data_IF_359993653444
#
_entry.id   IF_359993653444
#
_cell.length_a   1.000
_cell.length_b   1.000
_cell.length_c   1.000
_cell.angle_alpha   90.00
_cell.angle_beta   90.00
_cell.angle_gamma   90.00
#
_symmetry.space_group_name_H-M   'P 1'
#
loop_
_entity.id
_entity.type
_entity.pdbx_description
1 polymer ?
#
# COMPACT_ATOMS: atom_id res chain seq x y z
N UNK A 1 -71.51 3.99 -24.95
CA UNK A 1 -70.44 4.13 -23.55
C UNK A 1 -69.18 3.09 -23.71
N UNK A 2 -68.20 3.35 -24.46
CA UNK A 2 -67.00 2.43 -24.59
C UNK A 2 -66.01 2.93 -23.41
N UNK A 3 -66.01 1.81 -22.84
CA UNK A 3 -64.78 1.68 -21.55
C UNK A 3 -63.31 1.60 -22.17
N UNK A 4 -62.25 2.67 -22.62
CA UNK A 4 -61.20 2.05 -22.80
C UNK A 4 -60.25 1.97 -21.38
N UNK A 5 -59.77 0.69 -21.49
CA UNK A 5 -59.10 0.56 -20.64
C UNK A 5 -57.46 0.44 -20.73
N UNK A 6 -56.97 1.83 -20.11
CA UNK A 6 -55.63 1.43 -20.24
C UNK A 6 -54.42 0.35 -19.86
N UNK A 7 -53.85 -0.37 -20.34
CA UNK A 7 -53.19 -1.27 -20.00
C UNK A 7 -51.39 -0.17 -19.44
N UNK A 8 -51.67 -0.21 -19.02
CA UNK A 8 -49.61 0.42 -18.27
C UNK A 8 -48.65 -0.82 -18.42
N UNK A 9 -47.92 -0.45 -18.88
CA UNK A 9 -46.76 -1.43 -19.06
C UNK A 9 -45.89 -1.01 -18.04
N UNK A 10 -45.53 -1.84 -17.16
CA UNK A 10 -44.91 -1.66 -15.77
C UNK A 10 -43.65 -2.32 -16.29
N UNK A 11 -42.87 -2.03 -16.96
CA UNK A 11 -41.41 -2.19 -17.26
C UNK A 11 -40.11 -2.37 -15.45
N UNK A 12 -40.75 -3.59 -15.28
CA UNK A 12 -39.83 -4.00 -14.81
C UNK A 12 -38.82 -4.55 -14.68
N UNK A 13 -37.41 -3.27 -14.47
CA UNK A 13 -36.28 -2.49 -14.66
C UNK A 13 -35.55 -4.37 -13.40
N UNK A 14 -35.50 -5.29 -13.84
CA UNK A 14 -34.80 -6.40 -13.71
C UNK A 14 -33.18 -6.10 -13.64
N UNK A 15 -32.28 -5.76 -12.10
CA UNK A 15 -30.95 -5.49 -12.28
C UNK A 15 -30.55 -6.47 -13.09
N UNK A 16 -30.20 -6.32 -13.66
CA UNK A 16 -28.90 -7.26 -14.77
C UNK A 16 -27.64 -7.07 -13.92
N UNK A 17 -27.11 -8.67 -13.77
CA UNK A 17 -25.87 -8.49 -13.20
C UNK A 17 -24.60 -7.89 -13.98
N UNK A 18 -24.32 -7.49 -13.12
CA UNK A 18 -22.93 -6.68 -13.54
C UNK A 18 -22.14 -7.59 -14.43
N UNK A 19 -22.37 -7.25 -15.92
CA UNK A 19 -20.72 -8.08 -16.70
C UNK A 19 -19.81 -7.42 -16.85
N UNK A 20 -18.87 -8.12 -16.63
CA UNK A 20 -17.48 -7.28 -17.28
C UNK A 20 -17.56 -6.98 -18.90
N UNK A 21 -16.96 -6.10 -19.09
CA UNK A 21 -17.07 -4.99 -20.63
C UNK A 21 -16.20 -6.41 -21.20
N UNK A 22 -15.44 -5.44 -22.69
CA UNK A 22 -14.48 -6.42 -23.26
C UNK A 22 -12.95 -6.36 -22.38
N UNK A 23 -12.76 -4.75 -21.74
CA UNK A 23 -11.23 -5.31 -21.38
C UNK A 23 -11.80 -6.10 -19.96
N UNK A 24 -12.63 -5.79 -19.12
CA UNK A 24 -12.88 -6.89 -17.71
C UNK A 24 -12.40 -8.05 -18.22
N UNK A 25 -13.32 -8.61 -19.18
CA UNK A 25 -13.34 -10.18 -19.93
C UNK A 25 -11.66 -10.95 -20.06
N UNK A 26 -10.62 -9.58 -21.04
CA UNK A 26 -9.60 -9.76 -20.70
C UNK A 26 -8.70 -9.81 -20.01
N UNK A 27 -9.03 -8.80 -19.14
CA UNK A 27 -8.00 -8.88 -18.04
C UNK A 27 -7.02 -9.83 -17.07
N UNK A 28 -7.89 -10.55 -16.51
CA UNK A 28 -7.84 -12.31 -16.19
C UNK A 28 -6.59 -12.66 -16.56
N UNK A 29 -6.70 -13.12 -17.89
CA UNK A 29 -5.96 -13.78 -19.00
C UNK A 29 -4.47 -12.56 -19.55
N UNK A 30 -4.72 -11.29 -19.11
CA UNK A 30 -3.40 -10.11 -19.36
C UNK A 30 -2.82 -10.88 -17.86
N UNK A 31 -3.10 -10.58 -16.83
CA UNK A 31 -2.79 -10.72 -15.63
C UNK A 31 -1.51 -12.00 -15.19
N UNK A 32 -2.69 -13.35 -15.48
CA UNK A 32 -1.69 -14.56 -15.37
C UNK A 32 -0.84 -15.19 -16.86
N UNK A 33 -1.30 -14.30 -18.19
CA UNK A 33 -0.04 -14.62 -19.09
C UNK A 33 1.08 -13.70 -19.40
N UNK A 34 1.34 -12.55 -17.80
CA UNK A 34 2.21 -11.24 -18.28
C UNK A 34 2.04 -10.46 -19.32
N UNK A 35 0.65 -10.42 -19.89
CA UNK A 35 1.03 -9.40 -21.11
C UNK A 35 -0.22 -7.99 -20.77
N UNK A 36 -0.76 -7.55 -19.71
CA UNK A 36 -0.87 -6.88 -19.34
C UNK A 36 -1.48 -5.16 -19.62
N UNK A 37 0.49 -5.13 -19.53
CA UNK A 37 1.00 -3.94 -20.44
C UNK A 37 0.07 -3.84 -22.20
N UNK A 38 0.10 -4.98 -22.79
CA UNK A 38 -0.70 -4.74 -23.86
C UNK A 38 -1.89 -4.31 -23.69
N UNK A 39 -2.84 -4.47 -23.00
CA UNK A 39 -4.15 -4.36 -22.89
C UNK A 39 -4.37 -3.07 -22.79
N UNK A 40 -3.38 -2.52 -21.71
CA UNK A 40 -3.54 -1.19 -21.07
C UNK A 40 -3.52 -0.42 -22.50
N UNK A 41 -2.78 -0.61 -23.53
CA UNK A 41 -2.53 -0.02 -24.66
C UNK A 41 -4.11 0.13 -25.36
N UNK A 42 -4.68 -0.45 -25.37
CA UNK A 42 -6.08 -0.67 -26.15
C UNK A 42 -7.17 -0.46 -25.04
N UNK A 43 -7.04 -0.40 -23.59
CA UNK A 43 -8.30 0.07 -22.63
C UNK A 43 -8.24 1.91 -22.38
N UNK A 44 -7.44 2.24 -22.96
CA UNK A 44 -7.44 3.86 -22.95
C UNK A 44 -8.46 4.83 -23.06
N UNK A 45 -8.76 3.57 -24.26
CA UNK A 45 -9.94 4.64 -25.14
C UNK A 45 -11.41 4.36 -24.14
N UNK A 46 -11.34 3.66 -24.01
CA UNK A 46 -12.97 3.09 -23.75
C UNK A 46 -13.25 3.52 -22.31
N UNK A 47 -11.92 3.11 -20.97
CA UNK A 47 -11.77 4.12 -19.87
C UNK A 47 -12.26 5.75 -20.01
N UNK A 48 -11.71 6.24 -21.31
CA UNK A 48 -11.78 7.74 -21.27
C UNK A 48 -13.29 8.05 -21.26
N UNK A 49 -13.65 6.99 -22.20
CA UNK A 49 -15.17 6.91 -22.16
C UNK A 49 -15.74 6.19 -21.14
N UNK A 50 -15.69 6.08 -20.21
CA UNK A 50 -16.51 6.00 -18.87
C UNK A 50 -16.49 4.71 -18.20
N UNK A 51 -15.78 3.70 -18.99
CA UNK A 51 -15.97 2.31 -19.06
C UNK A 51 -15.10 1.72 -17.84
N UNK A 52 -15.81 1.18 -16.50
CA UNK A 52 -14.95 0.87 -15.10
C UNK A 52 -14.04 0.05 -15.40
N UNK A 53 -14.28 -0.83 -15.98
CA UNK A 53 -13.31 -2.24 -16.01
C UNK A 53 -12.05 -1.91 -16.65
N UNK A 54 -12.09 -1.15 -17.91
CA UNK A 54 -11.05 -0.34 -18.68
C UNK A 54 -10.28 0.31 -17.60
N UNK A 55 -10.71 1.17 -17.48
CA UNK A 55 -10.62 2.40 -16.04
C UNK A 55 -9.38 1.22 -15.13
N UNK A 56 -10.17 0.21 -14.87
CA UNK A 56 -9.82 -0.74 -13.51
C UNK A 56 -8.33 -1.60 -13.90
N UNK A 57 -8.68 -1.89 -15.03
CA UNK A 57 -7.26 -2.34 -16.11
C UNK A 57 -5.98 -1.32 -16.03
N UNK A 58 -6.26 -0.05 -16.09
CA UNK A 58 -5.44 0.76 -16.77
C UNK A 58 -4.69 1.10 -15.25
N UNK A 59 -5.56 1.21 -13.83
CA UNK A 59 -5.10 0.63 -12.65
C UNK A 59 -3.97 -0.17 -11.87
N UNK A 60 -4.47 -0.99 -12.34
CA UNK A 60 -4.04 -2.19 -12.55
C UNK A 60 -2.47 -3.05 -12.60
N UNK A 61 -2.24 -2.02 -13.83
CA UNK A 61 -1.53 -1.89 -14.72
C UNK A 61 -0.19 -1.23 -14.10
N UNK A 62 -0.87 0.30 -14.12
CA UNK A 62 0.21 1.12 -13.41
C UNK A 62 0.36 0.47 -11.67
N UNK A 63 -0.46 0.47 -10.92
CA UNK A 63 0.11 -0.49 -9.26
C UNK A 63 0.94 -1.40 -9.70
N UNK A 64 1.16 -2.74 -10.57
CA UNK A 64 1.85 -3.26 -11.05
C UNK A 64 3.28 -2.75 -11.42
N UNK A 65 3.46 -2.02 -12.86
CA UNK A 65 4.50 -1.06 -13.32
C UNK A 65 5.28 -0.54 -11.79
N UNK A 66 4.84 -0.21 -11.37
CA UNK A 66 5.28 0.92 -10.57
C UNK A 66 6.01 0.34 -9.19
N UNK A 67 5.52 -1.02 -9.09
CA UNK A 67 6.54 -2.25 -7.60
C UNK A 67 7.18 -2.86 -8.86
N UNK A 68 7.00 -3.44 -9.45
CA UNK A 68 8.37 -4.04 -11.04
C UNK A 68 9.22 -2.88 -10.58
N UNK A 69 9.17 -1.69 -11.27
CA UNK A 69 9.73 -0.50 -11.82
C UNK A 69 10.56 -0.55 -10.29
N UNK A 70 10.24 -0.05 -9.27
CA UNK A 70 10.98 0.37 -7.81
C UNK A 70 11.92 -1.11 -7.54
N UNK A 71 11.36 -2.10 -7.71
CA UNK A 71 12.03 -3.73 -7.37
C UNK A 71 13.03 -4.06 -8.33
N UNK A 72 12.94 -3.70 -9.66
CA UNK A 72 13.86 -3.63 -10.73
C UNK A 72 15.20 -2.79 -10.28
N UNK A 73 14.29 -1.58 -10.08
CA UNK A 73 15.18 -0.52 -9.69
C UNK A 73 16.49 -0.79 -8.47
N UNK A 74 15.78 -1.16 -7.10
CA UNK A 74 16.29 -1.97 -6.19
C UNK A 74 17.54 -2.92 -6.42
N UNK A 75 17.27 -3.55 -7.51
CA UNK A 75 17.53 -4.94 -7.61
C UNK A 75 19.03 -4.32 -8.38
N UNK A 76 18.59 -3.68 -9.41
CA UNK A 76 20.06 -2.86 -10.39
C UNK A 76 21.09 -2.27 -9.04
N UNK A 77 20.73 -2.14 -8.37
CA UNK A 77 21.88 -1.20 -7.21
C UNK A 77 22.37 -2.16 -6.27
N UNK A 78 21.84 -3.38 -6.39
CA UNK A 78 22.08 -4.69 -5.44
C UNK A 78 21.56 -4.17 -4.03
N UNK A 79 20.56 -4.11 -3.67
CA UNK A 79 19.74 -3.91 -2.52
C UNK A 79 19.86 -5.18 -1.84
N UNK A 80 20.39 -5.25 -0.58
CA UNK A 80 19.61 -6.54 0.29
C UNK A 80 18.73 -5.93 1.49
N UNK A 81 18.27 -6.64 2.25
CA UNK A 81 17.32 -6.98 2.99
C UNK A 81 18.54 -7.06 4.46
N UNK A 82 18.83 -6.12 5.04
CA UNK A 82 20.27 -6.08 6.18
C UNK A 82 19.00 -7.55 7.31
N UNK A 83 19.79 -8.35 7.44
CA UNK A 83 19.79 -9.45 8.40
C UNK A 83 19.86 -9.30 9.57
N UNK A 84 19.29 -7.84 10.23
CA UNK A 84 18.66 -7.34 11.44
C UNK A 84 17.73 -6.77 11.82
N UNK A 85 17.15 -7.22 13.02
CA UNK A 85 16.01 -6.68 13.23
C UNK A 85 15.73 -5.71 13.31
N UNK A 86 16.47 -4.82 13.62
CA UNK A 86 16.69 -3.16 14.08
C UNK A 86 15.74 -2.42 12.57
N UNK A 87 16.43 -2.47 11.45
CA UNK A 87 15.42 -2.25 10.57
C UNK A 87 14.28 -2.89 10.11
N UNK A 88 14.14 -4.03 10.59
CA UNK A 88 12.96 -4.22 10.62
C UNK A 88 11.84 -3.71 11.54
N UNK A 89 12.29 -3.30 12.81
CA UNK A 89 11.72 -2.63 13.79
C UNK A 89 11.56 -0.99 13.38
N UNK A 90 12.47 -0.42 12.53
CA UNK A 90 12.79 0.72 12.17
C UNK A 90 11.55 0.84 11.09
N UNK A 91 11.22 0.34 10.26
CA UNK A 91 10.30 0.43 9.11
C UNK A 91 9.12 -0.53 9.46
N UNK A 92 9.00 -0.94 10.51
CA UNK A 92 7.93 -1.62 11.11
C UNK A 92 7.15 -2.40 10.27
N UNK A 93 8.00 -3.10 9.67
CA UNK A 93 7.26 -4.57 8.66
C UNK A 93 7.85 -5.54 8.21
N UNK A 94 7.93 -6.41 8.55
CA UNK A 94 8.93 -7.62 7.94
C UNK A 94 9.05 -7.66 7.07
N UNK A 95 10.37 -7.35 6.27
CA UNK A 95 10.73 -6.98 5.26
C UNK A 95 11.09 -8.65 4.11
N UNK A 96 10.45 -8.97 3.23
CA UNK A 96 10.59 -10.27 2.88
C UNK A 96 11.96 -10.39 2.35
N UNK A 97 12.26 -11.79 2.49
CA UNK A 97 13.58 -12.39 1.71
C UNK A 97 13.60 -11.47 0.19
N UNK A 98 14.49 -10.65 -0.05
CA UNK A 98 15.09 -10.52 -1.36
C UNK A 98 15.24 -11.05 -2.26
N UNK A 99 15.10 -11.46 -3.39
CA UNK A 99 15.21 -11.89 -4.72
C UNK A 99 16.83 -12.69 -4.70
N UNK A 100 17.26 -13.02 -5.36
CA UNK A 100 18.72 -13.15 -5.23
C UNK A 100 19.16 -11.93 -5.52
N UNK A 101 20.47 -11.75 -4.95
CA UNK A 101 21.40 -10.71 -5.20
C UNK A 101 22.20 -10.16 -6.49
N UNK A 102 21.89 -9.01 -6.85
CA UNK A 102 22.77 -9.01 -7.72
C UNK A 102 24.23 -8.53 -7.51
N UNK A 103 24.72 -9.70 -8.53
CA UNK A 103 26.31 -9.98 -7.87
C UNK A 103 27.18 -9.15 -8.66
N UNK A 104 26.39 -7.88 -9.29
CA UNK A 104 27.48 -7.01 -10.58
C UNK A 104 26.36 -5.34 -10.32
N UNK A 105 26.33 -4.64 -9.13
CA UNK A 105 25.38 -4.04 -9.44
C UNK A 105 26.12 -2.64 -9.52
N UNK A 106 24.84 -1.84 -10.08
CA UNK A 106 25.31 -0.45 -10.39
C UNK A 106 25.31 0.43 -9.66
N UNK A 107 26.37 1.18 -9.71
CA UNK A 107 26.85 2.31 -8.63
C UNK A 107 24.94 3.11 -8.56
N UNK A 108 24.57 3.57 -7.11
CA UNK A 108 23.44 4.43 -6.69
C UNK A 108 24.36 5.76 -6.31
N UNK A 109 23.69 6.82 -6.88
CA UNK A 109 23.80 8.19 -6.52
C UNK A 109 22.71 8.57 -5.15
N UNK A 110 22.81 9.37 -4.51
CA UNK A 110 21.36 10.12 -3.77
C UNK A 110 20.55 10.64 -4.88
N UNK A 111 21.30 11.27 -6.17
CA UNK A 111 20.01 11.74 -6.64
C UNK A 111 19.05 10.73 -7.61
N UNK A 112 19.89 9.99 -7.85
CA UNK A 112 19.23 8.42 -8.30
C UNK A 112 18.43 8.27 -7.64
N UNK A 113 18.79 7.84 -6.35
CA UNK A 113 18.01 7.06 -5.19
C UNK A 113 16.70 8.08 -5.28
N UNK A 114 16.68 9.46 -5.08
CA UNK A 114 15.70 10.07 -4.93
C UNK A 114 14.62 10.33 -6.20
N UNK A 115 15.27 10.14 -7.81
CA UNK A 115 14.36 10.00 -8.61
C UNK A 115 13.67 8.24 -8.64
N UNK A 116 14.56 7.68 -8.65
CA UNK A 116 13.38 5.96 -8.51
C UNK A 116 12.52 6.27 -7.50
N UNK A 117 12.02 6.85 -6.01
CA UNK A 117 11.29 6.55 -5.20
C UNK A 117 10.02 8.10 -5.87
N UNK A 118 10.83 8.99 -6.46
CA UNK A 118 9.93 9.98 -6.88
C UNK A 118 8.69 9.68 -8.18
N UNK A 119 9.76 8.72 -8.97
CA UNK A 119 9.05 8.14 -10.07
C UNK A 119 7.87 6.96 -9.61
N UNK A 120 8.45 6.24 -8.33
CA UNK A 120 7.50 5.43 -7.86
C UNK A 120 5.98 6.19 -7.52
N UNK A 121 6.48 7.19 -6.92
CA UNK A 121 4.82 8.21 -6.38
C UNK A 121 4.04 8.50 -7.27
N UNK A 122 4.89 9.26 -8.41
CA UNK A 122 4.30 9.45 -9.64
C UNK A 122 3.36 8.27 -10.52
N UNK A 123 4.18 6.82 -10.34
CA UNK A 123 3.05 6.02 -10.87
C UNK A 123 2.02 5.54 -9.87
N UNK A 124 2.20 5.38 -8.87
CA UNK A 124 0.92 4.99 -7.60
C UNK A 124 0.03 6.13 -7.79
N UNK A 125 0.64 7.54 -7.91
CA UNK A 125 -0.93 8.67 -8.19
C UNK A 125 -1.26 8.32 -9.61
N UNK A 126 -0.85 8.09 -10.59
CA UNK A 126 -1.45 7.57 -11.98
C UNK A 126 -2.36 6.86 -11.83
N UNK A 127 -2.30 5.37 -11.27
CA UNK A 127 -2.56 3.98 -11.05
C UNK A 127 -3.66 4.60 -10.03
N UNK A 128 -3.84 5.76 -8.80
CA UNK A 128 -5.17 5.88 -7.78
C UNK A 128 -6.03 6.74 -8.64
N UNK A 129 -5.26 7.49 -10.02
CA UNK A 129 -6.44 8.14 -10.74
C UNK A 129 -7.18 7.53 -11.72
N UNK A 130 -6.13 6.23 -11.90
CA UNK A 130 -7.37 5.42 -12.86
C UNK A 130 -8.25 4.56 -12.20
N UNK A 131 -8.06 4.47 -10.78
CA UNK A 131 -8.86 3.54 -9.97
C UNK A 131 -9.71 4.55 -9.12
N UNK A 132 -9.96 5.56 -9.09
CA UNK A 132 -10.71 6.31 -8.56
C UNK A 132 -11.91 6.85 -10.25
N UNK A 133 -11.69 6.94 -11.16
CA UNK A 133 -11.93 6.65 -12.33
C UNK A 133 -13.16 5.70 -12.71
N UNK A 134 -12.93 4.12 -12.16
CA UNK A 134 -13.13 2.91 -12.20
C UNK A 134 -14.31 2.53 -10.99
N UNK A 135 -13.73 3.40 -10.25
CA UNK A 135 -15.14 3.50 -8.77
C UNK A 135 -15.69 4.62 -9.26
N UNK A 136 -15.63 5.15 -10.27
CA UNK A 136 -16.66 6.32 -10.61
C UNK A 136 -17.60 6.07 -11.83
N UNK A 137 -16.59 4.92 -12.60
CA UNK A 137 -17.12 4.41 -13.65
C UNK A 137 -18.49 3.56 -13.87
N UNK A 138 -18.65 2.83 -15.33
CA UNK A 138 -19.46 2.13 -15.47
C UNK A 138 -19.55 0.64 -14.12
N UNK A 139 -20.64 -0.06 -14.10
CA UNK A 139 -20.31 -1.11 -13.27
C UNK A 139 -19.95 -2.59 -13.90
N UNK A 140 -18.85 -2.80 -13.19
CA UNK A 140 -18.06 -4.02 -13.57
C UNK A 140 -18.02 -4.98 -12.51
N UNK A 141 -18.13 -6.26 -13.01
CA UNK A 141 -17.53 -7.11 -11.71
C UNK A 141 -16.03 -7.98 -12.71
N UNK A 142 -15.06 -8.54 -12.36
CA UNK A 142 -14.10 -9.31 -12.63
C UNK A 142 -13.02 -10.40 -11.93
N UNK A 143 -13.96 -11.45 -12.04
CA UNK A 143 -13.33 -12.80 -11.72
C UNK A 143 -11.40 -12.72 -11.57
N UNK A 144 -11.21 -12.28 -10.54
CA UNK A 144 -9.48 -12.74 -10.59
C UNK A 144 -9.03 -13.69 -9.91
N UNK A 145 -8.01 -14.42 -9.87
CA UNK A 145 -7.28 -15.55 -9.17
C UNK A 145 -6.17 -14.62 -8.44
N UNK A 146 -6.05 -13.80 -7.50
CA UNK A 146 -4.87 -12.93 -7.25
C UNK A 146 -3.15 -13.35 -7.10
N UNK A 147 -3.54 -14.89 -6.74
CA UNK A 147 -2.33 -15.77 -6.51
C UNK A 147 -1.31 -16.54 -7.63
N UNK A 148 -2.66 -16.23 -8.96
CA UNK A 148 -1.88 -16.61 -10.44
C UNK A 148 -1.33 -15.35 -11.08
N UNK A 149 -1.32 -13.90 -10.48
CA UNK A 149 -1.21 -12.94 -11.31
C UNK A 149 0.53 -13.09 -11.28
N UNK A 150 1.29 -12.54 -12.73
CA UNK A 150 2.12 -12.40 -12.12
C UNK A 150 3.23 -11.28 -12.63
N UNK A 151 4.46 -11.04 -11.78
CA UNK A 151 5.02 -9.99 -11.54
C UNK A 151 6.53 -10.39 -12.16
N UNK A 152 7.06 -9.21 -12.53
CA UNK A 152 8.39 -9.58 -12.84
C UNK A 152 9.32 -9.21 -11.33
N UNK A 153 9.78 -10.12 -10.55
CA UNK A 153 10.29 -9.95 -9.30
C UNK A 153 11.64 -9.75 -9.17
N UNK A 154 12.57 -10.45 -10.54
CA UNK A 154 13.65 -10.33 -10.50
C UNK A 154 14.91 -9.66 -11.30
N UNK A 155 13.43 -8.91 -12.30
CA UNK A 155 14.07 -7.56 -12.83
C UNK A 155 14.73 -8.14 -14.33
N UNK A 156 14.54 -9.01 -14.66
CA UNK A 156 14.82 -9.55 -16.28
C UNK A 156 13.76 -8.88 -17.25
N UNK A 157 12.79 -8.46 -16.98
CA UNK A 157 11.99 -7.81 -17.90
C UNK A 157 10.43 -8.85 -18.05
N UNK A 158 10.71 -10.33 -17.83
CA UNK A 158 10.35 -11.18 -18.07
C UNK A 158 9.12 -11.73 -16.60
N UNK A 159 7.72 -12.09 -16.92
CA UNK A 159 6.78 -12.47 -16.07
C UNK A 159 6.79 -13.67 -16.29
N UNK A 160 7.76 -14.46 -15.16
CA UNK A 160 7.92 -15.93 -15.59
C UNK A 160 6.81 -16.59 -14.48
N UNK A 161 7.08 -18.03 -15.20
CA UNK A 161 5.76 -18.90 -14.60
C UNK A 161 6.12 -18.82 -13.00
N UNK A 162 7.41 -18.85 -11.96
CA UNK A 162 7.46 -19.09 -10.74
C UNK A 162 7.07 -17.78 -9.81
N UNK A 163 7.12 -16.59 -10.76
CA UNK A 163 7.38 -15.10 -10.48
C UNK A 163 5.29 -15.05 -10.51
N UNK A 164 4.90 -15.20 -9.68
CA UNK A 164 3.93 -14.72 -9.30
C UNK A 164 3.52 -14.03 -7.83
N UNK A 165 2.26 -14.38 -7.44
CA UNK A 165 1.83 -12.83 -6.24
C UNK A 165 1.76 -14.28 -5.30
N UNK A 166 1.39 -15.70 -5.59
CA UNK A 166 1.46 -16.24 -4.41
C UNK A 166 2.74 -17.07 -3.90
N UNK A 167 3.73 -16.94 -4.83
CA UNK A 167 4.93 -17.13 -4.48
C UNK A 167 5.73 -15.78 -4.03
N UNK A 168 5.42 -15.02 -4.25
CA UNK A 168 5.70 -13.63 -2.98
C UNK A 168 5.09 -14.19 -2.54
N UNK A 169 3.85 -14.05 -1.80
CA UNK A 169 3.20 -14.36 -0.99
C UNK A 169 4.06 -15.54 0.23
N UNK A 170 4.48 -16.50 -0.33
CA UNK A 170 5.10 -17.62 0.65
C UNK A 170 6.25 -17.67 0.94
N UNK A 171 6.83 -16.44 -0.08
CA UNK A 171 8.72 -16.16 0.44
C UNK A 171 8.89 -15.18 1.82
N UNK A 172 7.16 -14.58 1.71
CA UNK A 172 7.27 -13.17 2.85
C UNK A 172 7.13 -13.80 3.98
N UNK A 173 6.40 -15.08 4.30
CA UNK A 173 6.21 -15.98 5.51
C UNK A 173 4.89 -15.11 6.34
N UNK A 174 4.12 -14.48 5.07
CA UNK A 174 2.78 -14.14 5.53
C UNK A 174 1.89 -15.81 5.43
N UNK A 175 1.28 -15.53 7.04
CA UNK A 175 1.15 -16.66 7.60
C UNK A 175 -0.69 -16.83 7.20
N UNK A 176 -0.69 -16.31 5.81
CA UNK A 176 -2.43 -16.97 5.20
C UNK A 176 -1.65 -18.51 4.84
N UNK A 177 -2.77 -19.45 5.21
CA UNK A 177 -2.47 -20.78 4.98
C UNK A 177 -3.41 -20.65 3.22
N UNK A 178 -2.52 -20.07 2.56
CA UNK A 178 -2.87 -19.62 1.02
C UNK A 178 -2.34 -20.78 0.42
N UNK A 179 -3.27 -21.91 -0.02
CA UNK A 179 -3.04 -23.10 -0.68
C UNK A 179 -1.97 -22.82 -1.97
N UNK A 180 -0.86 -23.82 -2.20
CA UNK A 180 0.35 -23.71 -2.52
C UNK A 180 -0.64 -23.89 -4.77
N UNK A 181 0.03 -23.00 -4.72
CA UNK A 181 -0.41 -23.12 -6.46
C UNK A 181 -0.22 -24.08 -7.08
N UNK A 182 -1.10 -25.02 -7.58
CA UNK A 182 -0.44 -26.41 -8.60
C UNK A 182 -0.03 -26.72 -9.40
N UNK A 183 1.34 -26.40 -9.19
CA UNK A 183 2.38 -26.52 -10.54
C UNK A 183 2.16 -28.22 -10.70
N UNK A 184 1.92 -28.50 -11.88
CA UNK A 184 1.93 -29.93 -12.67
C UNK A 184 0.51 -30.87 -11.90
N UNK A 185 -0.47 -30.54 -12.91
CA UNK A 185 -1.15 -31.75 -13.23
C UNK A 185 -0.21 -32.99 -13.83
N UNK A 186 0.35 -33.94 -12.51
CA UNK A 186 0.54 -35.49 -12.59
C UNK A 186 -0.69 -36.07 -12.25
N UNK A 187 -1.55 -36.30 -13.31
CA UNK A 187 -2.38 -37.59 -13.62
C UNK A 187 -2.00 -38.50 -12.47
N UNK A 188 -2.58 -38.68 -11.12
CA UNK A 188 -2.91 -40.10 -10.36
C UNK A 188 -3.30 -39.45 -8.97
N UNK A 189 -3.98 -38.66 -8.73
CA UNK A 189 -4.25 -39.18 -7.03
C UNK A 189 -5.16 -38.36 -7.07
N UNK A 190 -6.82 -38.83 -6.28
CA UNK A 190 -8.49 -37.13 -5.88
C UNK A 190 -7.63 -37.25 -4.73
N UNK A 191 -6.79 -36.08 -4.80
CA UNK A 191 -6.53 -34.85 -3.42
C UNK A 191 -8.17 -34.12 -3.86
N UNK A 192 -8.80 -33.47 -3.36
CA UNK A 192 -9.73 -32.57 -3.46
C UNK A 192 -8.97 -31.54 -3.41
N UNK A 193 -8.54 -31.14 -4.66
CA UNK A 193 -7.91 -29.87 -4.71
C UNK A 193 -9.01 -28.40 -3.74
N UNK A 194 -8.16 -27.79 -3.27
CA UNK A 194 -8.59 -26.47 -2.64
C UNK A 194 -8.87 -25.72 -3.15
N UNK A 195 -10.24 -25.37 -2.97
CA UNK A 195 -10.98 -24.21 -4.36
C UNK A 195 -10.09 -23.15 -4.42
N UNK A 196 -10.10 -22.68 -5.61
CA UNK A 196 -9.01 -21.21 -6.16
C UNK A 196 -9.73 -20.15 -5.46
N UNK A 197 -8.63 -19.10 -4.96
CA UNK A 197 -9.83 -18.27 -4.52
C UNK A 197 -9.21 -17.31 -5.86
N UNK A 198 -10.89 -17.31 -5.94
CA UNK A 198 -11.85 -16.45 -6.95
C UNK A 198 -12.07 -14.79 -6.07
N UNK A 199 -11.57 -13.59 -6.50
CA UNK A 199 -12.18 -12.58 -6.01
C UNK A 199 -12.91 -11.77 -7.30
N UNK A 200 -14.19 -11.56 -6.96
CA UNK A 200 -15.12 -10.42 -7.86
C UNK A 200 -14.66 -9.09 -7.91
N UNK A 201 -13.81 -8.67 -8.35
CA UNK A 201 -13.81 -7.37 -8.24
C UNK A 201 -14.33 -6.62 -9.08
N UNK A 202 -14.22 -4.88 -8.29
CA UNK A 202 -15.73 -4.18 -8.37
C UNK A 202 -15.20 -3.06 -8.46
N UNK A 203 -16.65 -1.69 -9.00
CA UNK A 203 -16.02 -0.78 -8.42
C UNK A 203 -15.82 -0.34 -7.05
N UNK A 204 -16.05 -1.20 -5.83
CA UNK A 204 -15.49 -0.58 -4.76
C UNK A 204 -14.22 -1.05 -4.17
N UNK A 205 -13.75 -2.06 -4.55
CA UNK A 205 -12.69 -2.11 -4.80
C UNK A 205 -11.86 -1.21 -5.62
N UNK A 206 -12.25 -0.66 -6.25
CA UNK A 206 -11.27 0.21 -7.07
C UNK A 206 -11.19 1.74 -6.14
N UNK A 207 -12.09 1.73 -5.57
CA UNK A 207 -12.13 2.72 -4.60
C UNK A 207 -10.69 2.04 -3.29
N UNK A 208 -10.60 1.08 -2.69
CA UNK A 208 -10.07 0.57 -2.11
C UNK A 208 -8.49 0.43 -2.61
N UNK A 209 -7.98 0.12 -4.41
CA UNK A 209 -6.74 0.42 -4.70
C UNK A 209 -6.73 1.54 -4.72
N UNK A 210 -7.34 2.58 -5.09
CA UNK A 210 -6.95 4.25 -5.13
C UNK A 210 -6.30 4.85 -3.53
N UNK A 211 -7.04 4.12 -2.61
CA UNK A 211 -6.78 4.40 -1.33
C UNK A 211 -5.46 4.05 -1.31
N UNK A 212 -5.08 2.42 -1.45
CA UNK A 212 -4.09 1.82 -1.35
C UNK A 212 -2.39 2.16 -1.92
N UNK A 213 -3.28 2.95 -3.29
CA UNK A 213 -1.86 3.64 -3.99
C UNK A 213 -1.45 4.75 -3.39
N UNK A 214 -2.54 5.45 -2.55
CA UNK A 214 -2.41 6.97 -2.20
C UNK A 214 -1.67 6.65 -0.60
N UNK A 215 -2.07 5.23 0.57
CA UNK A 215 -1.19 4.93 1.74
C UNK A 215 0.25 4.61 1.24
N UNK A 216 0.20 3.87 0.24
CA UNK A 216 1.75 3.48 -0.29
C UNK A 216 2.21 4.69 -0.83
N UNK A 217 2.14 5.87 -0.98
CA UNK A 217 2.89 6.92 -1.37
C UNK A 217 3.05 8.08 -0.68
N UNK A 218 2.52 8.03 0.79
CA UNK A 218 2.20 9.13 1.91
C UNK A 218 3.93 8.63 2.68
N UNK A 219 4.41 7.54 2.31
CA UNK A 219 5.34 7.48 3.51
C UNK A 219 6.84 8.16 2.65
N UNK A 220 6.79 7.69 0.80
CA UNK A 220 7.63 8.28 -0.15
C UNK A 220 7.54 10.06 -0.20
N UNK A 221 6.33 10.26 -0.17
CA UNK A 221 6.28 11.91 0.12
C UNK A 221 6.91 12.16 0.87
N UNK A 222 6.62 11.51 2.40
CA UNK A 222 7.28 12.14 3.34
C UNK A 222 8.72 12.31 3.45
N UNK A 223 9.12 11.04 2.86
CA UNK A 223 11.06 10.94 2.90
C UNK A 223 11.39 12.29 1.68
N UNK A 224 10.89 11.95 0.57
CA UNK A 224 11.16 12.97 -0.97
C UNK A 224 10.90 14.30 -0.71
N UNK A 225 10.20 14.84 0.90
CA UNK A 225 9.82 15.79 1.08
C UNK A 225 11.41 16.95 1.81
N UNK A 226 12.03 15.94 2.34
CA UNK A 226 13.54 15.76 2.94
C UNK A 226 14.67 15.60 1.92
N UNK A 227 15.87 16.21 2.95
CA UNK A 227 17.07 16.29 2.90
C UNK A 227 17.43 15.45 3.46
N UNK A 228 17.99 14.02 2.82
CA UNK A 228 18.08 12.73 3.87
C UNK A 228 19.72 12.46 3.32
N UNK A 229 20.45 13.21 2.65
CA UNK A 229 21.95 12.85 1.98
C UNK A 229 22.76 12.44 3.23
N UNK A 230 22.77 13.07 4.81
CA UNK A 230 23.89 12.92 5.66
C UNK A 230 22.79 10.69 5.70
N UNK A 231 21.94 10.82 5.98
CA UNK A 231 21.99 9.39 6.19
C UNK A 231 21.89 8.69 5.45
N UNK A 232 21.66 8.70 3.63
CA UNK A 232 22.47 8.24 2.88
C UNK A 232 23.58 8.01 2.96
N UNK A 233 24.61 8.82 3.02
CA UNK A 233 25.89 8.48 3.06
C UNK A 233 26.17 7.74 4.19
N UNK A 234 25.93 8.25 5.88
CA UNK A 234 26.21 7.36 6.77
C UNK A 234 25.53 6.00 7.14
N UNK A 235 24.56 5.23 6.96
CA UNK A 235 23.85 4.34 6.60
C UNK A 235 23.53 3.22 5.23
N UNK A 236 23.03 4.26 4.12
CA UNK A 236 22.11 3.42 3.39
C UNK A 236 23.18 2.25 2.60
N UNK A 237 24.71 2.28 2.60
CA UNK A 237 25.38 1.32 2.48
C UNK A 237 25.12 -0.57 3.31
N UNK A 238 24.60 -0.19 4.16
CA UNK A 238 23.75 -1.63 4.88
C UNK A 238 22.75 -1.98 3.72
N UNK A 239 22.15 -1.32 2.99
CA UNK A 239 21.08 -1.56 1.99
C UNK A 239 21.25 -1.50 1.00
N UNK A 240 22.71 -0.71 0.47
CA UNK A 240 23.23 -1.05 -1.12
C UNK A 240 24.83 -1.13 -0.96
N UNK A 241 25.09 -2.63 0.04
CA UNK A 241 26.55 -2.59 0.15
C UNK A 241 27.58 -3.03 -0.93
N UNK A 242 27.05 -2.96 -2.25
CA UNK A 242 27.86 -2.94 -3.47
C UNK A 242 27.99 -1.73 -4.41
N UNK A 243 26.76 -0.92 -4.25
CA UNK A 243 26.51 0.20 -5.06
C UNK A 243 27.19 1.43 -5.10
N UNK A 244 28.21 1.33 -4.56
CA UNK A 244 29.48 2.68 -4.59
C UNK A 244 29.08 3.56 -3.41
N UNK A 245 28.63 3.43 -2.14
CA UNK A 245 27.99 4.60 -1.41
C UNK A 245 29.19 4.57 -0.88
N UNK A 246 29.55 6.18 -0.50
CA UNK A 246 30.90 6.08 0.69
C UNK A 246 30.86 6.01 1.97
N UNK A 247 30.43 5.41 2.31
CA UNK A 247 30.28 4.33 3.22
C UNK A 247 30.66 2.70 2.87
N UNK A 248 31.11 1.64 3.51
CA UNK A 248 31.50 0.27 3.31
C UNK A 248 31.91 -0.45 4.37
N UNK A 249 31.65 -1.82 4.53
CA UNK A 249 32.20 -3.01 5.49
C UNK A 249 33.57 -3.37 4.44
N UNK A 250 34.44 -2.46 4.61
CA UNK A 250 35.66 -3.25 3.72
C UNK A 250 36.79 -3.84 4.68
N UNK A 251 36.46 -4.72 5.29
CA UNK A 251 37.06 -5.68 6.53
C UNK A 251 38.64 -5.74 5.61
N UNK A 252 39.28 -5.10 5.46
CA UNK A 252 40.71 -5.38 5.40
C UNK A 252 41.46 -6.35 7.31
N UNK A 253 41.66 -7.33 6.50
CA UNK A 253 42.32 -8.37 8.10
C UNK A 253 43.54 -8.10 8.30
N UNK A 254 43.35 -7.53 10.13
CA UNK A 254 44.13 -7.40 10.48
C UNK A 254 44.53 -6.17 11.27
N UNK A 255 44.07 -5.82 12.68
CA UNK A 255 44.27 -5.55 13.23
C UNK A 255 44.18 -3.86 13.40
N UNK A 256 43.19 -3.25 13.94
CA UNK A 256 43.19 -2.37 14.71
C UNK A 256 42.03 -2.70 15.62
N UNK A 257 41.80 -1.89 16.76
CA UNK A 257 41.14 -2.37 18.20
C UNK A 257 39.85 -2.55 17.90
N UNK A 258 39.04 -2.80 16.53
CA UNK A 258 37.44 -2.39 15.96
C UNK A 258 37.50 -4.12 15.18
N UNK A 259 36.47 -4.43 15.44
CA UNK A 259 35.64 -5.79 14.55
C UNK A 259 34.80 -5.18 14.20
N UNK A 260 35.36 -5.80 12.42
CA UNK A 260 34.16 -5.14 11.45
C UNK A 260 32.92 -6.19 11.45
N UNK A 261 32.86 -7.11 12.12
CA UNK A 261 32.00 -7.87 11.84
C UNK A 261 30.66 -7.41 13.34
N UNK A 262 31.08 -6.58 14.45
CA UNK A 262 30.87 -6.35 15.57
C UNK A 262 30.31 -4.96 15.65
N UNK A 263 31.68 -4.28 15.71
CA UNK A 263 31.29 -2.71 16.25
C UNK A 263 30.99 -1.99 14.88
N UNK A 264 31.18 -2.41 13.54
CA UNK A 264 30.94 -1.64 12.67
C UNK A 264 29.15 -1.60 13.03
N UNK A 265 28.32 -2.77 12.92
CA UNK A 265 27.06 -2.70 13.16
C UNK A 265 26.87 -1.05 14.24
N UNK A 266 27.38 -1.17 15.74
CA UNK A 266 27.15 -0.33 16.61
C UNK A 266 27.73 0.87 15.94
N UNK A 267 28.49 1.19 15.69
CA UNK A 267 29.47 2.39 14.85
C UNK A 267 28.22 2.93 13.58
N UNK A 268 27.57 2.06 12.87
CA UNK A 268 26.43 2.44 11.96
C UNK A 268 24.96 2.85 12.87
N UNK A 269 24.65 1.91 13.40
CA UNK A 269 23.28 2.49 14.24
C UNK A 269 23.50 3.94 15.07
N UNK A 270 25.16 4.00 15.59
CA UNK A 270 24.91 5.49 16.01
C UNK A 270 25.19 6.52 15.35
N UNK A 271 25.39 6.56 13.75
CA UNK A 271 25.85 7.21 13.06
C UNK A 271 24.41 7.27 11.94
N UNK A 272 22.88 6.19 12.12
CA UNK A 272 22.34 6.57 11.39
C UNK A 272 21.48 7.75 12.69
N UNK A 273 21.47 7.25 13.83
CA UNK A 273 20.47 8.38 15.11
C UNK A 273 21.03 9.54 14.95
N UNK A 274 22.55 9.54 14.48
CA UNK A 274 22.53 11.17 14.25
C UNK A 274 22.63 11.82 13.47
N UNK A 275 22.39 10.91 11.95
CA UNK A 275 21.81 11.63 10.62
C UNK A 275 20.43 11.94 10.90
N UNK A 276 19.79 11.00 11.32
CA UNK A 276 18.42 10.75 11.70
C UNK A 276 17.40 12.50 11.65
N UNK A 277 18.47 13.62 11.49
CA UNK A 277 17.76 14.73 11.20
C UNK A 277 17.24 15.46 10.32
N UNK A 278 16.32 15.50 9.56
CA UNK A 278 16.20 15.38 7.96
C UNK A 278 15.59 16.94 7.46
N UNK A 279 16.36 18.00 7.22
CA UNK A 279 15.36 19.30 6.14
C UNK A 279 14.59 19.19 6.15
N UNK A 280 13.44 19.55 5.61
CA UNK A 280 12.33 20.06 5.16
C UNK A 280 13.46 20.75 3.77
N UNK A 281 13.18 20.48 2.70
CA UNK A 281 13.58 21.01 0.80
C UNK A 281 12.22 21.09 0.53
N UNK A 282 11.29 20.89 0.21
CA UNK A 282 10.25 20.72 -0.52
C UNK A 282 9.19 20.82 0.24
N UNK A 283 8.35 22.21 0.82
CA UNK A 283 7.44 22.61 1.74
C UNK A 283 6.34 21.90 1.07
N UNK A 284 5.75 22.14 -0.41
CA UNK A 284 4.59 22.08 -0.87
C UNK A 284 3.94 20.55 -0.46
N UNK A 285 5.10 19.50 -0.77
CA UNK A 285 5.32 18.19 -0.71
C UNK A 285 5.18 17.92 0.44
N UNK A 286 5.55 18.33 1.73
CA UNK A 286 5.42 18.07 2.97
C UNK A 286 4.25 18.45 3.57
N UNK A 287 3.94 19.78 3.36
CA UNK A 287 2.07 20.41 3.47
C UNK A 287 1.08 18.95 2.97
N UNK A 288 1.61 18.70 1.34
CA UNK A 288 0.83 17.52 1.04
C UNK A 288 0.75 16.52 1.51
N UNK A 289 1.56 15.95 2.49
CA UNK A 289 1.22 14.49 3.13
C UNK A 289 0.23 14.45 3.72
N UNK A 290 -0.38 15.80 4.71
CA UNK A 290 -1.64 15.49 4.92
C UNK A 290 -2.77 15.65 4.05
N UNK A 291 -2.76 16.19 2.69
CA UNK A 291 -3.49 16.11 1.96
C UNK A 291 -4.07 14.89 1.57
N UNK A 292 -2.99 14.03 1.30
CA UNK A 292 -2.79 12.16 0.41
C UNK A 292 -3.67 11.99 2.00
N UNK A 293 -3.36 12.37 3.08
CA UNK A 293 -3.85 11.69 4.20
C UNK A 293 -5.75 11.58 4.07
N UNK A 294 -5.80 12.93 3.65
CA UNK A 294 -7.45 13.21 3.64
C UNK A 294 -8.02 12.46 2.36
N UNK A 295 -7.16 12.61 1.30
CA UNK A 295 -7.90 11.92 0.46
C UNK A 295 -7.86 10.49 0.46
N UNK A 296 -7.04 9.57 1.29
CA UNK A 296 -7.02 8.34 1.53
C UNK A 296 -8.49 8.56 2.53
N UNK A 297 -8.94 8.71 3.58
CA UNK A 297 -10.19 8.61 4.50
C UNK A 297 -11.47 8.83 3.41
N UNK A 298 -11.38 9.92 2.47
CA UNK A 298 -12.34 10.33 1.76
C UNK A 298 -12.55 9.04 0.36
N UNK A 299 -11.56 7.97 0.34
CA UNK A 299 -11.45 7.00 -0.95
C UNK A 299 -11.98 6.28 0.08
N UNK A 300 -11.65 6.08 1.45
CA UNK A 300 -12.41 4.74 2.51
C UNK A 300 -14.09 4.72 2.81
N UNK A 301 -14.24 6.12 3.06
CA UNK A 301 -15.97 6.46 2.98
C UNK A 301 -16.46 6.17 1.76
N UNK A 302 -15.54 5.76 0.36
CA UNK A 302 -16.68 6.45 -0.83
C UNK A 302 -16.44 4.50 -1.24
N UNK A 303 -15.44 3.98 -0.77
CA UNK A 303 -15.40 2.23 -0.60
C UNK A 303 -16.54 1.61 0.28
N UNK A 304 -16.88 2.19 0.98
CA UNK A 304 -17.48 1.72 2.52
C UNK A 304 -18.71 1.85 1.45
N UNK A 305 -19.45 3.28 1.22
CA UNK A 305 -20.62 3.62 0.55
C UNK A 305 -21.23 2.78 -0.44
N UNK A 306 -20.05 2.19 -1.22
CA UNK A 306 -20.25 1.12 -2.61
C UNK A 306 -20.32 0.04 -2.42
N UNK A 307 -19.38 -0.24 -1.45
CA UNK A 307 -19.58 -2.02 -0.32
C UNK A 307 -20.98 -1.73 0.36
N UNK A 308 -21.70 -1.24 0.90
CA UNK A 308 -22.67 -0.94 1.42
C UNK A 308 -24.24 -1.13 0.58
N UNK A 309 -23.69 -0.51 -0.53
CA UNK A 309 -25.12 0.00 -1.64
C UNK A 309 -24.97 -2.01 -2.81
N UNK A 310 -24.02 -2.57 -2.28
CA UNK A 310 -24.01 -3.88 -3.23
C UNK A 310 -25.07 -4.87 -2.85
N UNK A 311 -25.52 -5.91 -4.12
CA UNK A 311 -26.57 -6.81 -3.43
C UNK A 311 -26.57 -7.48 -3.82
N UNK A 312 -25.21 -8.25 -4.26
CA UNK A 312 -24.62 -9.80 -4.73
C UNK A 312 -23.60 -9.97 -3.79
N UNK A 313 -22.90 -11.38 -4.02
CA UNK A 313 -21.49 -12.11 -3.14
C UNK A 313 -20.99 -12.90 -3.53
N UNK A 314 -19.87 -12.08 -4.66
CA UNK A 314 -18.84 -12.48 -5.30
C UNK A 314 -17.93 -12.99 -4.93
N UNK A 315 -17.87 -12.98 -3.59
CA UNK A 315 -16.62 -13.29 -2.82
C UNK A 315 -15.70 -11.67 -3.18
N UNK A 316 -16.09 -11.12 -2.35
CA UNK A 316 -15.90 -9.62 -2.17
C UNK A 316 -14.14 -9.94 -1.01
N UNK A 317 -13.22 -9.02 -2.16
CA UNK A 317 -11.78 -8.49 -1.14
C UNK A 317 -12.71 -8.13 0.31
N UNK A 318 -13.52 -7.28 0.60
CA UNK A 318 -13.65 -6.59 1.87
C UNK A 318 -15.71 -6.68 1.80
N UNK A 319 -15.82 -7.56 2.26
CA UNK A 319 -17.08 -7.77 2.22
C UNK A 319 -18.06 -7.21 2.96
N UNK A 320 -19.61 -6.49 2.95
CA UNK A 320 -20.57 -6.29 3.67
C UNK A 320 -21.12 -7.13 4.45
N UNK A 321 -21.79 -6.62 5.60
CA UNK A 321 -22.25 -7.12 6.82
C UNK A 321 -23.12 -8.08 6.05
N UNK A 322 -23.33 -8.31 4.67
CA UNK A 322 -24.83 -9.53 4.23
C UNK A 322 -23.73 -10.36 2.98
N UNK A 323 -22.34 -10.09 2.91
CA UNK A 323 -22.01 -10.82 2.17
C UNK A 323 -21.14 -12.04 3.17
N UNK A 324 -20.42 -12.48 2.32
CA UNK A 324 -19.66 -13.86 2.80
C UNK A 324 -18.14 -13.63 3.08
N UNK A 325 -17.60 -13.77 4.07
CA UNK A 325 -15.95 -13.27 3.66
C UNK A 325 -15.21 -14.42 3.42
N UNK A 326 -14.03 -14.08 2.67
CA UNK A 326 -13.30 -14.57 1.81
C UNK A 326 -12.09 -15.55 3.01
N UNK A 327 -12.04 -14.46 4.23
CA UNK A 327 -11.15 -14.85 5.23
C UNK A 327 -11.58 -15.67 6.60
N UNK A 328 -11.50 -17.08 6.62
CA UNK A 328 -12.39 -17.82 7.13
C UNK A 328 -12.80 -17.36 8.95
N UNK A 329 -13.80 -17.61 9.55
CA UNK A 329 -13.81 -17.44 10.69
C UNK A 329 -13.90 -15.54 10.97
N UNK A 330 -13.77 -14.91 10.08
CA UNK A 330 -14.14 -13.63 10.24
C UNK A 330 -14.92 -13.32 9.47
N UNK A 331 -16.09 -12.08 9.67
CA UNK A 331 -17.02 -11.31 9.29
C UNK A 331 -17.57 -10.08 9.58
N UNK A 332 -17.48 -9.60 9.06
CA UNK A 332 -17.73 -7.64 8.81
C UNK A 332 -19.25 -7.51 9.08
N UNK A 333 -19.30 -6.64 10.51
CA UNK A 333 -20.74 -6.19 11.37
C UNK A 333 -21.14 -5.22 10.88
N UNK A 334 -22.69 -4.38 11.19
CA UNK A 334 -22.76 -3.38 11.43
C UNK A 334 -22.05 -2.27 12.45
N UNK A 335 -21.62 -3.04 13.25
CA UNK A 335 -20.90 -2.13 14.39
C UNK A 335 -19.45 -2.37 14.34
N UNK A 336 -18.99 -2.87 13.21
CA UNK A 336 -17.39 -2.70 12.50
C UNK A 336 -17.73 -1.71 11.50
N UNK A 337 -18.78 -1.78 10.84
CA UNK A 337 -18.21 -0.51 10.07
C UNK A 337 -18.87 0.74 10.64
N UNK A 338 -19.88 0.74 11.42
CA UNK A 338 -19.88 2.05 11.88
C UNK A 338 -18.59 2.32 12.75
N UNK A 339 -17.74 1.61 13.51
CA UNK A 339 -16.30 1.75 14.40
C UNK A 339 -15.41 2.37 13.69
N UNK A 340 -15.65 2.04 12.10
CA UNK A 340 -14.36 2.30 11.35
C UNK A 340 -14.99 3.84 10.82
N UNK A 341 -15.77 4.15 10.60
CA UNK A 341 -16.35 5.47 10.27
C UNK A 341 -16.14 6.43 11.10
N UNK A 342 -16.28 5.95 12.71
CA UNK A 342 -16.17 6.88 13.88
C UNK A 342 -14.73 7.33 13.58
N UNK A 343 -13.81 5.91 13.74
CA UNK A 343 -12.22 6.00 13.77
C UNK A 343 -11.79 7.10 12.53
N UNK A 344 -12.58 7.33 11.01
CA UNK A 344 -12.24 7.71 9.88
C UNK A 344 -12.51 9.48 10.52
N UNK A 345 -13.27 9.68 11.59
CA UNK A 345 -13.99 10.45 11.71
C UNK A 345 -13.70 11.30 12.90
N UNK A 346 -12.70 10.69 13.97
CA UNK A 346 -11.22 11.10 14.44
C UNK A 346 -9.87 10.92 13.75
N UNK A 347 -9.69 10.48 13.01
CA UNK A 347 -8.32 10.89 11.93
C UNK A 347 -8.35 12.33 11.02
N UNK A 348 -9.70 12.43 10.44
CA UNK A 348 -10.34 13.93 9.68
C UNK A 348 -9.85 15.29 10.99
N UNK A 349 -10.58 14.71 12.03
CA UNK A 349 -10.48 15.83 13.04
C UNK A 349 -8.42 15.95 13.66
N UNK A 350 -7.53 15.10 13.67
CA UNK A 350 -6.20 15.03 13.59
C UNK A 350 -5.68 15.73 12.39
N UNK A 351 -6.40 15.12 11.24
CA UNK A 351 -5.74 16.05 10.40
C UNK A 351 -5.87 17.75 10.24
N UNK A 352 -7.00 17.92 10.43
CA UNK A 352 -7.47 18.89 10.70
C UNK A 352 -6.57 19.88 12.15
N UNK A 353 -5.95 19.07 13.13
CA UNK A 353 -5.56 19.74 14.21
C UNK A 353 -6.68 19.91 15.23
N UNK A 354 -7.96 19.47 15.35
CA UNK A 354 -8.96 19.38 16.11
C UNK A 354 -8.54 18.43 17.51
N UNK A 355 -8.39 17.30 17.04
CA UNK A 355 -7.82 16.34 17.79
C UNK A 355 -6.10 16.75 17.73
N UNK A 356 -5.33 16.71 19.15
CA UNK A 356 -4.47 16.34 19.15
C UNK A 356 -3.47 14.99 19.43
N UNK A 357 -2.99 15.03 18.98
CA UNK A 357 -1.76 13.61 19.12
C UNK A 357 -0.90 13.47 20.08
N UNK A 358 -1.33 12.38 21.25
CA UNK A 358 -0.29 12.60 22.87
C UNK A 358 1.17 12.03 22.33
N UNK A 359 1.45 12.80 23.25
CA UNK A 359 3.63 12.63 23.39
C UNK A 359 3.59 12.08 24.88
N UNK A 360 4.39 11.51 25.26
CA UNK A 360 4.39 10.59 26.53
C UNK A 360 5.16 12.00 27.75
N UNK A 361 5.33 12.93 27.28
CA UNK A 361 6.26 13.74 27.90
C UNK A 361 5.62 15.06 28.01
N UNK A 362 4.57 14.83 27.94
CA UNK A 362 3.68 16.27 27.38
C UNK A 362 2.14 16.50 28.23
N UNK A 363 1.63 17.00 29.11
CA UNK A 363 0.15 17.47 29.24
C UNK A 363 -0.77 18.13 27.97
N UNK A 364 0.11 18.87 27.03
CA UNK A 364 -0.13 19.08 26.07
C UNK A 364 -0.13 17.75 24.75
N UNK A 365 -1.37 18.19 23.81
CA UNK A 365 -0.93 17.62 22.66
C UNK A 365 -0.17 18.05 21.85
N UNK A 366 0.70 17.18 20.46
CA UNK A 366 1.23 17.52 19.20
C UNK A 366 0.16 17.86 18.22
N UNK A 367 0.36 18.90 17.79
CA UNK A 367 -0.87 19.56 16.69
C UNK A 367 -0.40 18.95 14.95
N UNK A 368 -0.52 17.89 14.77
CA UNK A 368 0.20 17.38 13.26
C UNK A 368 -0.12 18.50 11.94
N UNK A 369 -1.30 19.27 11.87
CA UNK A 369 -1.55 19.94 11.01
C UNK A 369 -0.43 21.43 11.07
N UNK A 370 -0.25 21.84 12.36
CA UNK A 370 0.82 22.71 12.22
C UNK A 370 2.20 22.18 12.25
N UNK A 371 2.49 20.62 12.52
CA UNK A 371 3.74 20.45 12.09
C UNK A 371 4.48 20.35 11.12
N UNK A 372 2.94 19.62 10.08
CA UNK A 372 3.33 19.72 8.82
C UNK A 372 3.47 21.18 7.41
N UNK A 373 2.35 22.22 8.79
CA UNK A 373 2.66 23.36 7.34
C UNK A 373 3.60 24.21 8.06
N UNK A 374 4.69 24.05 9.49
CA UNK A 374 5.64 24.85 9.86
C UNK A 374 6.61 24.49 10.26
N UNK A 375 6.93 22.82 10.24
CA UNK A 375 8.75 22.25 10.53
C UNK A 375 9.19 22.41 9.79
N UNK A 376 10.76 23.20 10.05
CA UNK A 376 11.49 23.21 9.07
C UNK A 376 12.64 22.04 8.68
N UNK A 377 12.38 21.20 9.63
CA UNK A 377 12.82 19.70 9.27
C UNK A 377 12.33 18.55 10.55
N UNK A 378 12.57 17.43 10.31
CA UNK A 378 12.04 16.33 10.82
C UNK A 378 13.39 15.67 11.69
N UNK A 379 13.83 15.54 13.07
CA UNK A 379 14.63 15.33 13.74
C UNK A 379 13.59 13.93 14.55
N UNK A 380 14.10 12.70 13.98
CA UNK A 380 13.35 11.79 14.61
C UNK A 380 13.58 11.34 15.98
N UNK A 381 14.64 11.47 16.47
CA UNK A 381 14.97 11.75 17.79
C UNK A 381 14.25 12.52 18.54
N UNK A 382 15.02 13.80 17.88
CA UNK A 382 14.69 15.12 18.98
C UNK A 382 12.53 15.00 19.39
N UNK A 383 12.33 13.99 18.30
CA UNK A 383 10.74 14.71 18.06
C UNK A 383 10.02 13.38 18.98
N UNK A 384 10.70 12.28 19.13
CA UNK A 384 10.30 11.29 20.02
C UNK A 384 10.49 11.59 21.17
N UNK A 385 11.86 12.02 21.62
CA UNK A 385 12.39 12.35 22.93
C UNK A 385 11.79 13.66 23.49
N UNK A 386 10.86 14.53 22.88
CA UNK A 386 10.09 15.64 22.81
C UNK A 386 10.95 17.00 22.36
N UNK A 387 11.79 16.96 22.64
CA UNK A 387 12.39 18.41 22.21
C UNK A 387 12.09 19.04 20.94
N UNK A 388 12.18 18.54 19.62
CA UNK A 388 11.32 19.11 18.86
C UNK A 388 10.34 18.83 18.56
N UNK A 389 9.26 18.15 19.39
CA UNK A 389 8.06 18.59 19.20
C UNK A 389 7.54 19.55 19.91
N UNK A 390 8.35 20.24 21.25
CA UNK A 390 8.02 21.33 21.61
C UNK A 390 7.39 22.53 20.77
N UNK A 391 7.53 23.48 19.28
CA UNK A 391 7.19 23.91 18.70
C UNK A 391 5.32 24.08 18.49
N UNK A 392 5.21 22.66 18.71
CA UNK A 392 3.97 21.80 17.77
C UNK A 392 3.09 21.97 18.74
N UNK A 393 3.29 22.07 20.19
CA UNK A 393 2.22 21.59 21.80
C UNK A 393 1.17 23.09 21.38
N UNK A 394 0.13 22.29 21.64
CA UNK A 394 -1.22 22.93 21.74
C UNK A 394 -2.22 22.67 22.76
N UNK A 395 -2.56 23.18 23.29
CA UNK A 395 -3.84 23.34 24.72
C UNK A 395 -4.97 22.61 23.63
N UNK A 396 -5.62 21.85 23.89
CA UNK A 396 -6.96 21.28 23.42
C UNK A 396 -7.49 19.07 23.69
N UNK A 397 -8.32 19.23 22.95
CA UNK A 397 -8.53 17.53 22.92
C UNK A 397 -7.55 16.94 22.09
N UNK A 398 -7.00 15.68 23.45
CA UNK A 398 -5.62 14.70 22.89
C UNK A 398 -6.32 13.82 22.45
N UNK A 399 -6.09 12.62 21.54
CA UNK A 399 -6.31 11.63 21.10
C UNK A 399 -5.77 10.63 21.81
N UNK A 400 -7.00 9.69 23.04
CA UNK A 400 -6.82 8.54 23.56
C UNK A 400 -7.24 7.10 23.27
N UNK A 401 -7.52 6.14 24.26
CA UNK A 401 -8.22 5.11 24.09
C UNK A 401 -9.89 5.51 23.95
N UNK A 402 -10.02 6.49 24.73
CA UNK A 402 -11.52 6.73 25.09
C UNK A 402 -12.29 7.61 23.33
N UNK A 403 -10.90 8.05 22.51
CA UNK A 403 -11.28 8.44 21.07
C UNK A 403 -11.35 7.53 19.82
N UNK A 404 -10.60 6.09 20.08
CA UNK A 404 -11.43 4.95 19.36
C UNK A 404 -11.92 3.73 20.34
N UNK A 405 -12.54 3.89 21.43
CA UNK A 405 -13.44 3.46 22.35
C UNK A 405 -14.46 2.22 21.42
N UNK A 406 -14.64 3.05 20.40
CA UNK A 406 -15.89 1.43 19.62
C UNK A 406 -14.87 0.75 18.43
N UNK A 407 -14.04 0.98 17.84
CA UNK A 407 -12.74 0.23 17.64
C UNK A 407 -12.46 -0.74 18.31
N UNK A 408 -11.55 -0.22 19.43
CA UNK A 408 -10.86 -0.73 19.99
C UNK A 408 -12.05 -1.99 20.83
N UNK A 409 -13.24 -1.65 21.02
CA UNK A 409 -14.25 -2.63 21.57
C UNK A 409 -14.66 -3.61 20.60
N UNK A 410 -14.60 -3.45 19.31
CA UNK A 410 -14.93 -4.48 18.12
C UNK A 410 -14.15 -5.20 17.36
N UNK A 411 -13.10 -4.80 17.38
CA UNK A 411 -11.75 -5.44 16.70
C UNK A 411 -10.68 -5.32 17.55
N UNK A 412 -10.51 -5.25 19.02
CA UNK A 412 -9.64 -5.23 20.30
C UNK A 412 -8.33 -4.40 19.32
N UNK A 413 -7.68 -4.12 20.48
CA UNK A 413 -5.95 -3.23 20.30
C UNK A 413 -5.38 -3.56 19.24
N UNK A 414 -5.17 -4.27 18.65
CA UNK A 414 -4.58 -4.42 17.13
C UNK A 414 -5.32 -3.98 15.52
N UNK A 415 -6.23 -3.55 15.97
CA UNK A 415 -7.29 -2.91 15.01
C UNK A 415 -6.52 -1.90 13.69
N UNK A 416 -5.37 -1.38 14.28
CA UNK A 416 -4.52 -0.74 13.67
C UNK A 416 -3.91 -1.66 12.71
N UNK A 417 -3.79 -2.88 12.72
CA UNK A 417 -3.30 -3.96 11.80
C UNK A 417 -4.47 -4.37 10.67
N UNK A 418 -5.69 -4.65 10.84
CA UNK A 418 -6.77 -4.30 10.22
C UNK A 418 -7.39 -3.17 9.54
N UNK A 419 -6.85 -2.01 10.02
CA UNK A 419 -7.24 -0.77 9.17
C UNK A 419 -6.46 -0.83 7.65
N UNK A 420 -5.24 -1.57 7.63
CA UNK A 420 -4.78 -1.92 6.43
C UNK A 420 -5.46 -2.95 5.47
N UNK A 421 -6.54 -3.63 5.74
CA UNK A 421 -7.75 -4.24 5.08
C UNK A 421 -9.11 -3.19 4.91
N UNK A 422 -9.54 -2.87 5.78
CA UNK A 422 -10.72 -1.85 6.01
C UNK A 422 -10.43 -0.63 5.16
N UNK A 423 -9.48 -0.34 4.61
CA UNK A 423 -9.10 0.93 3.98
C UNK A 423 -9.85 1.20 3.09
#
# INVERSE_FOLDING_TARGET
MRNWMGAGLALAMVPGAALAGESGDRLADALYGGTLTELATTASAACDAGEGDACFALGLEAIIDAFETLAQDLHRHGAVVPDSSALGLLMGVGVPSAPSSNADPEPLSYELLREHLDAFTVRLDTAASYMHRAGDGSAFVIPIEPLRVRIDLDGDGERGEEETLGTLLQHAGAGFDVPAPSSKATSKGKDPQAPALVIGFDNADAYWFAGYSNITALPFDFVLAHDFTDFYNAFLHRVFPKAGLPMGDLARGGSLAIDADTDAYFADLIAAIHSANFPVVDRERFAGVLGRAATVISLSRKNWESILAETDDNFELVPSPTQTSLVPHQSVTADVVNAWHDALDQLDRIIAGDLLLPHWRFTKGINLKTYFETAEKTDLVLLFTGHDALPFLADGPIADAESFREMNRVMGDDWPLFALWFN
#
